data_IF_906619397828
#
_entry.id   IF_906619397828
#
_cell.length_a   1.000
_cell.length_b   1.000
_cell.length_c   1.000
_cell.angle_alpha   90.00
_cell.angle_beta   90.00
_cell.angle_gamma   90.00
#
_symmetry.space_group_name_H-M   'P 1'
#
loop_
_entity.id
_entity.type
_entity.pdbx_description
1 polymer ?
#
# COMPACT_ATOMS: atom_id res chain seq x y z
N UNK A 1 11.25 -2.38 20.46
CA UNK A 1 10.55 -1.35 19.80
C UNK A 1 11.27 -1.37 18.05
N UNK A 2 12.75 -2.04 18.05
CA UNK A 2 13.65 -2.28 16.85
C UNK A 2 13.01 -3.33 15.95
N UNK A 3 12.52 -4.17 15.98
CA UNK A 3 11.52 -5.18 15.23
C UNK A 3 10.52 -4.59 14.39
N UNK A 4 9.61 -3.81 15.53
CA UNK A 4 7.99 -2.87 14.41
C UNK A 4 8.68 -1.72 13.60
N UNK A 5 9.78 -0.96 13.50
CA UNK A 5 10.37 0.15 12.97
C UNK A 5 10.79 -0.52 11.60
N UNK A 6 11.97 -1.67 11.78
CA UNK A 6 12.32 -2.19 10.47
C UNK A 6 11.28 -3.00 10.23
N UNK A 7 10.02 -3.69 10.67
CA UNK A 7 9.19 -4.59 9.70
C UNK A 7 8.30 -3.71 8.62
N UNK A 8 7.45 -2.57 9.07
CA UNK A 8 7.34 -0.97 9.00
C UNK A 8 8.37 -0.52 7.91
N UNK A 9 9.40 -0.33 7.67
CA UNK A 9 10.13 0.21 6.93
C UNK A 9 10.19 -0.58 5.54
N UNK A 10 10.50 -2.44 5.93
CA UNK A 10 10.74 -3.42 5.07
C UNK A 10 9.09 -3.39 4.08
N UNK A 11 8.07 -3.26 5.03
CA UNK A 11 6.57 -2.78 4.17
C UNK A 11 6.63 -2.03 3.20
N UNK A 12 6.86 -0.95 3.65
CA UNK A 12 6.77 0.33 3.15
C UNK A 12 7.48 0.50 1.98
N UNK A 13 8.99 -0.50 1.99
CA UNK A 13 10.12 0.09 0.96
C UNK A 13 9.09 -1.12 0.04
N UNK A 14 8.78 -2.29 0.51
CA UNK A 14 8.66 -3.42 -0.54
C UNK A 14 6.83 -2.81 -1.35
N UNK A 15 6.05 -1.98 -0.62
CA UNK A 15 4.71 -0.93 -1.07
C UNK A 15 5.50 -0.52 -2.11
N UNK A 16 6.10 0.17 -1.94
CA UNK A 16 6.55 1.39 -2.97
C UNK A 16 7.44 0.56 -3.79
N UNK A 17 8.17 -0.19 -3.71
CA UNK A 17 8.39 -1.42 -4.91
C UNK A 17 7.58 -1.83 -5.84
N UNK A 18 6.20 -2.67 -5.32
CA UNK A 18 5.55 -3.03 -5.88
C UNK A 18 4.58 -1.62 -7.09
N UNK A 19 4.28 -0.94 -6.06
CA UNK A 19 3.64 0.13 -6.72
C UNK A 19 4.66 0.69 -8.19
N UNK A 20 5.77 1.15 -7.99
CA UNK A 20 6.82 1.55 -8.69
C UNK A 20 6.73 0.27 -9.70
N UNK A 21 6.85 -0.60 -9.68
CA UNK A 21 7.11 -1.84 -10.89
C UNK A 21 5.88 -1.85 -11.88
N UNK A 22 4.55 -1.57 -11.07
CA UNK A 22 2.76 -1.56 -11.66
C UNK A 22 2.82 -0.51 -12.56
N UNK A 23 3.37 0.97 -11.73
CA UNK A 23 3.60 1.95 -12.93
C UNK A 23 4.71 1.67 -14.22
N UNK A 24 5.34 1.02 -14.03
CA UNK A 24 5.91 0.59 -14.98
C UNK A 24 5.60 -0.41 -16.50
N UNK A 25 4.56 -1.09 -15.70
CA UNK A 25 3.92 -2.21 -16.11
C UNK A 25 2.82 -1.27 -16.76
N UNK A 26 1.87 -0.68 -16.66
CA UNK A 26 0.65 0.63 -17.03
C UNK A 26 1.49 1.42 -18.14
N UNK A 27 2.61 1.95 -18.13
CA UNK A 27 2.85 3.10 -19.00
C UNK A 27 3.89 1.64 -20.12
N UNK A 28 4.46 0.74 -19.94
CA UNK A 28 5.25 0.05 -21.18
C UNK A 28 4.06 -1.03 -21.67
N UNK A 29 3.23 -1.48 -20.90
CA UNK A 29 2.44 -2.53 -21.34
C UNK A 29 1.29 -2.25 -21.42
N UNK A 30 0.12 -1.90 -20.53
CA UNK A 30 -0.71 -1.91 -20.16
C UNK A 30 -1.90 -0.76 -21.38
N UNK A 31 -0.86 0.17 -21.51
CA UNK A 31 -1.56 1.83 -21.72
C UNK A 31 -1.38 1.17 -23.67
N UNK A 32 -0.27 0.97 -24.28
CA UNK A 32 -0.22 0.21 -25.34
C UNK A 32 -1.04 -0.81 -26.02
N UNK A 33 -1.09 -1.34 -25.03
CA UNK A 33 -2.40 -2.25 -25.58
C UNK A 33 -3.60 -2.88 -25.35
N UNK A 34 -4.09 -1.43 -24.11
CA UNK A 34 -5.55 -1.27 -23.59
C UNK A 34 -6.08 -0.06 -23.36
N UNK A 35 -5.15 0.66 -23.71
CA UNK A 35 -5.52 1.86 -23.84
C UNK A 35 -5.35 3.03 -22.58
N UNK A 36 -5.34 4.10 -23.18
CA UNK A 36 -5.62 4.76 -21.58
C UNK A 36 -6.39 4.56 -20.71
N UNK A 37 -7.19 4.14 -20.54
CA UNK A 37 -8.35 4.84 -19.62
C UNK A 37 -8.28 2.94 -18.87
N UNK A 38 -8.30 1.97 -19.52
CA UNK A 38 -8.57 0.56 -18.90
C UNK A 38 -6.75 0.51 -18.26
N UNK A 39 -5.59 0.65 -19.15
CA UNK A 39 -4.57 0.78 -18.35
C UNK A 39 -4.15 1.33 -16.80
N UNK A 40 -5.03 2.95 -16.46
CA UNK A 40 -5.40 3.61 -15.51
C UNK A 40 -6.00 2.56 -14.43
N UNK A 41 -7.53 2.61 -15.09
CA UNK A 41 -8.28 1.34 -14.02
C UNK A 41 -8.01 0.18 -13.70
N UNK A 42 -6.96 -0.57 -14.27
CA UNK A 42 -6.45 -1.56 -13.86
C UNK A 42 -5.52 -1.63 -13.00
N UNK A 43 -4.48 -0.68 -12.64
CA UNK A 43 -3.24 -0.36 -12.27
C UNK A 43 -3.69 -0.59 -10.67
N UNK A 44 -4.62 0.75 -10.40
CA UNK A 44 -5.11 0.66 -8.69
C UNK A 44 -5.57 -0.44 -8.10
N UNK A 45 -6.53 -0.68 -8.71
CA UNK A 45 -6.89 -2.73 -7.59
C UNK A 45 -5.91 -3.37 -7.82
N UNK A 46 -4.99 -3.45 -8.68
CA UNK A 46 -3.87 -4.48 -8.34
C UNK A 46 -3.25 -4.25 -7.52
N UNK A 47 -2.15 -3.05 -7.94
CA UNK A 47 -1.75 -2.30 -6.81
C UNK A 47 -2.05 -2.26 -5.39
N UNK A 48 -3.04 -1.78 -5.35
CA UNK A 48 -4.22 -1.43 -3.91
C UNK A 48 -3.98 -3.21 -3.46
N UNK A 49 -4.16 -4.24 -4.19
CA UNK A 49 -4.68 -5.85 -3.47
C UNK A 49 -3.13 -6.01 -3.28
N UNK A 50 -1.90 -6.08 -4.11
CA UNK A 50 -0.69 -6.41 -4.14
C UNK A 50 -0.08 -5.73 -2.48
N UNK A 51 -0.29 -4.61 -2.27
CA UNK A 51 0.04 -3.92 -1.20
C UNK A 51 -0.71 -4.80 0.14
N UNK A 52 -2.19 -4.78 -0.22
CA UNK A 52 -2.82 -5.32 0.97
C UNK A 52 -2.39 -6.87 1.33
N UNK A 53 -1.71 -7.33 0.52
CA UNK A 53 -1.37 -8.90 0.38
C UNK A 53 -0.37 -8.91 0.77
N UNK A 54 0.87 -8.16 0.47
CA UNK A 54 1.68 -7.86 1.33
C UNK A 54 1.86 -7.53 2.95
N UNK A 55 1.13 -6.64 3.04
CA UNK A 55 0.93 -6.51 4.72
C UNK A 55 0.53 -7.93 5.15
N UNK A 56 -0.61 -8.11 4.74
CA UNK A 56 -1.55 -9.65 5.83
C UNK A 56 -0.47 -10.28 5.34
N UNK A 57 -0.06 -11.16 4.49
CA UNK A 57 1.38 -11.97 4.90
C UNK A 57 2.09 -11.72 5.45
N UNK A 58 2.59 -10.66 5.72
CA UNK A 58 3.81 -9.81 6.70
C UNK A 58 3.42 -9.75 8.47
N UNK A 59 1.91 -9.82 8.50
CA UNK A 59 1.37 -9.77 9.62
C UNK A 59 1.38 -11.18 10.22
N UNK A 60 0.71 -12.22 9.01
CA UNK A 60 0.64 -13.71 9.62
C UNK A 60 2.10 -14.23 9.66
N UNK A 61 2.83 -13.97 8.95
CA UNK A 61 4.31 -14.27 9.16
C UNK A 61 5.30 -13.85 10.43
N UNK A 62 5.20 -12.71 11.06
CA UNK A 62 5.80 -12.13 11.66
C UNK A 62 4.86 -11.69 13.04
N UNK A 63 3.47 -11.11 13.02
CA UNK A 63 3.00 -10.45 13.64
C UNK A 63 2.19 -11.61 14.65
N UNK A 64 2.34 -13.14 14.84
CA UNK A 64 1.48 -14.20 15.07
C UNK A 64 1.75 -13.86 16.83
N UNK A 65 0.80 -13.82 18.01
CA UNK A 65 0.68 -13.09 19.03
C UNK A 65 0.78 -11.83 19.88
N UNK A 66 0.82 -10.88 18.47
CA UNK A 66 0.82 -9.77 18.81
C UNK A 66 -0.32 -8.96 18.61
N UNK A 67 -0.22 -7.64 19.49
CA UNK A 67 -2.12 -6.81 19.75
C UNK A 67 -2.21 -6.73 18.31
N UNK A 68 -3.69 -5.96 17.97
CA UNK A 68 -4.39 -5.16 16.91
C UNK A 68 -3.59 -3.97 16.58
N UNK A 69 -3.05 -3.45 18.05
CA UNK A 69 -2.59 -1.94 17.87
C UNK A 69 -1.34 -2.35 17.46
N UNK A 70 -0.58 -3.35 17.82
CA UNK A 70 0.66 -3.88 16.92
C UNK A 70 0.50 -3.76 15.55
N UNK A 71 -0.11 -4.07 14.92
CA UNK A 71 -0.32 -4.84 13.50
C UNK A 71 -1.19 -3.13 12.99
N UNK A 72 -1.91 -2.78 13.70
CA UNK A 72 -2.23 -1.11 13.05
C UNK A 72 -0.74 -0.47 12.85
N UNK A 73 0.20 -0.18 14.29
CA UNK A 73 1.53 0.80 14.04
C UNK A 73 2.04 0.34 12.99
N UNK A 74 2.29 -1.42 12.61
CA UNK A 74 3.29 -1.44 11.29
C UNK A 74 2.91 -1.07 10.22
N UNK A 75 1.14 -1.35 10.16
CA UNK A 75 0.68 -0.72 8.80
C UNK A 75 0.63 1.17 8.68
N UNK A 76 0.28 1.39 9.86
CA UNK A 76 0.90 3.16 9.89
C UNK A 76 2.12 3.37 9.19
N UNK A 77 3.37 2.97 10.26
CA UNK A 77 4.37 2.79 9.81
C UNK A 77 5.02 2.89 8.68
N UNK A 78 4.53 1.90 7.84
CA UNK A 78 4.72 1.50 6.82
C UNK A 78 4.23 2.39 5.35
N UNK A 79 2.62 2.73 5.44
CA UNK A 79 2.07 4.02 5.12
C UNK A 79 2.95 4.92 4.95
N UNK A 80 3.45 5.39 6.02
CA UNK A 80 4.53 6.90 6.52
C UNK A 80 5.67 6.64 5.50
N UNK A 81 6.41 5.70 5.75
CA UNK A 81 7.61 5.59 4.62
C UNK A 81 7.20 5.54 3.37
N UNK A 82 6.42 4.62 3.14
CA UNK A 82 5.98 4.86 1.79
C UNK A 82 5.43 6.41 1.02
N UNK A 83 4.56 7.45 1.71
CA UNK A 83 4.67 8.53 1.40
C UNK A 83 5.91 9.55 1.36
N UNK A 84 6.81 9.33 2.27
CA UNK A 84 7.86 9.65 2.54
C UNK A 84 8.54 9.33 1.24
N UNK A 85 8.72 8.01 0.93
CA UNK A 85 9.76 7.86 -0.31
C UNK A 85 9.04 8.25 -1.39
N UNK A 86 7.49 8.29 -1.82
CA UNK A 86 6.53 8.79 -2.84
C UNK A 86 6.85 10.42 -2.96
N UNK A 87 6.90 10.75 -1.57
CA UNK A 87 7.25 12.79 -1.78
C UNK A 87 8.43 12.79 -2.16
N UNK A 88 9.20 12.11 -1.66
CA UNK A 88 11.31 12.69 -2.83
C UNK A 88 10.79 12.13 -3.41
N UNK A 89 10.33 11.29 -4.09
CA UNK A 89 10.39 10.69 -5.79
C UNK A 89 9.58 12.08 -6.38
N UNK A 90 8.27 12.49 -6.20
CA UNK A 90 7.36 13.41 -6.89
C UNK A 90 8.08 14.73 -6.57
N UNK A 91 8.64 15.22 -5.54
CA UNK A 91 9.10 16.99 -5.14
C UNK A 91 10.34 16.87 -5.76
N UNK A 92 11.45 16.03 -5.54
CA UNK A 92 12.72 16.34 -5.87
C UNK A 92 13.07 15.13 -7.03
N UNK A 93 12.46 14.43 -7.08
CA UNK A 93 13.19 13.68 -8.25
C UNK A 93 12.52 13.33 -9.60
N UNK A 94 11.28 14.02 -9.84
CA UNK A 94 10.05 14.14 -11.11
C UNK A 94 10.17 15.64 -11.03
N UNK A 95 10.38 16.28 -9.76
CA UNK A 95 10.19 18.35 -9.81
C UNK A 95 8.92 18.45 -10.17
N UNK A 96 7.44 17.67 -9.34
CA UNK A 96 6.20 17.79 -9.81
C UNK A 96 6.13 19.60 -8.67
N UNK A 97 5.29 20.27 -9.05
CA UNK A 97 4.59 21.31 -8.05
C UNK A 97 4.14 20.48 -7.20
N UNK A 98 3.74 20.99 -5.56
CA UNK A 98 3.63 20.28 -4.38
C UNK A 98 2.14 20.55 -4.89
N UNK A 99 1.48 21.40 -5.36
CA UNK A 99 0.05 22.03 -5.92
C UNK A 99 -0.42 20.42 -6.24
N UNK A 100 -0.19 20.23 -7.66
CA UNK A 100 -0.19 18.99 -7.82
C UNK A 100 0.08 17.60 -7.59
N UNK A 101 1.15 17.49 -6.59
CA UNK A 101 1.45 16.49 -5.69
C UNK A 101 0.30 16.51 -4.52
N UNK A 102 -0.10 17.77 -4.07
CA UNK A 102 -1.64 17.63 -2.67
C UNK A 102 -2.68 17.08 -3.59
N UNK A 103 -3.07 17.53 -4.67
CA UNK A 103 -4.44 16.88 -5.66
C UNK A 103 -4.27 15.45 -5.49
N UNK A 104 -3.28 14.75 -5.57
CA UNK A 104 -3.29 13.10 -5.34
C UNK A 104 -3.78 13.02 -4.05
N UNK A 105 -3.89 13.28 -2.93
CA UNK A 105 -4.42 13.56 -1.70
C UNK A 105 -5.68 13.79 -1.82
N UNK A 106 -6.64 14.69 -2.82
CA UNK A 106 -8.07 15.14 -2.83
C UNK A 106 -9.00 13.97 -3.09
N UNK A 107 -9.68 13.30 -2.29
CA UNK A 107 -10.88 11.94 -2.14
C UNK A 107 -11.83 12.83 -3.04
N UNK A 108 -12.15 14.21 -2.36
CA UNK A 108 -13.22 15.05 -3.09
C UNK A 108 -13.36 15.34 -4.58
N UNK A 109 -11.87 15.65 -5.11
CA UNK A 109 -11.86 15.41 -6.42
C UNK A 109 -11.29 13.91 -6.84
N UNK A 110 -11.95 13.10 -6.41
CA UNK A 110 -11.97 11.84 -7.06
C UNK A 110 -10.39 10.99 -6.90
N UNK A 111 -9.65 11.59 -6.24
CA UNK A 111 -8.87 10.60 -6.02
C UNK A 111 -8.59 9.60 -5.61
N UNK A 112 -8.21 8.28 -6.08
CA UNK A 112 -7.82 7.20 -4.77
C UNK A 112 -7.09 6.93 -4.17
N UNK A 113 -6.12 7.67 -4.32
CA UNK A 113 -4.57 7.01 -3.70
C UNK A 113 -4.58 7.37 -2.24
N UNK A 114 -5.58 7.62 -1.43
CA UNK A 114 -5.84 7.49 -0.30
C UNK A 114 -6.53 6.34 0.42
N UNK A 115 -7.35 6.19 -0.29
CA UNK A 115 -7.88 4.69 -0.36
C UNK A 115 -7.03 3.67 -0.27
N UNK A 116 -6.27 3.71 -1.17
CA UNK A 116 -5.37 2.51 -1.49
C UNK A 116 -4.47 3.11 -0.27
N UNK A 117 -4.14 3.96 0.38
CA UNK A 117 -2.97 3.98 1.61
C UNK A 117 -3.86 3.36 2.80
N UNK A 118 -5.14 4.11 2.82
CA UNK A 118 -6.05 3.54 4.31
C UNK A 118 -6.27 1.63 4.28
N UNK A 119 -6.15 1.19 2.57
CA UNK A 119 -6.31 -0.27 2.95
C UNK A 119 -4.84 -0.18 3.39
N UNK A 120 -3.70 -0.05 2.73
CA UNK A 120 -2.36 -0.78 2.86
C UNK A 120 -2.20 -0.36 4.66
N UNK A 121 -2.57 0.35 5.67
CA UNK A 121 -2.09 0.33 6.93
C UNK A 121 -3.48 -0.22 7.56
N UNK A 122 -4.20 -0.71 6.92
CA UNK A 122 -5.33 -1.73 7.59
C UNK A 122 -5.16 -3.18 7.25
N UNK A 123 -4.65 -3.36 6.42
CA UNK A 123 -4.18 -4.71 6.01
C UNK A 123 -3.83 -5.87 6.75
N UNK A 124 -2.63 -5.23 7.53
CA UNK A 124 -2.19 -6.00 9.11
C UNK A 124 -3.15 -6.83 9.71
N UNK A 125 -4.00 -5.62 10.08
CA UNK A 125 -5.13 -6.30 11.12
C UNK A 125 -6.47 -7.25 10.34
N UNK A 126 -6.51 -6.96 9.12
CA UNK A 126 -7.34 -8.28 7.92
C UNK A 126 -7.34 -9.32 8.60
N UNK A 127 -5.56 -9.73 7.91
CA UNK A 127 -5.02 -10.62 8.52
C UNK A 127 -6.15 -12.02 9.53
N UNK A 128 -5.65 -10.78 10.76
CA UNK A 128 -5.58 -11.42 11.88
C UNK A 128 -7.16 -11.82 12.37
N UNK A 129 -8.12 -10.87 11.24
CA UNK A 129 -9.65 -11.12 11.48
C UNK A 129 -9.87 -12.19 10.48
N UNK A 130 -9.54 -12.41 9.45
CA UNK A 130 -10.05 -13.49 8.81
C UNK A 130 -9.15 -15.41 9.21
N UNK A 131 -7.75 -15.34 10.06
CA UNK A 131 -7.55 -16.40 10.48
C UNK A 131 -8.89 -16.58 11.88
N UNK A 132 -9.31 -15.27 12.65
CA UNK A 132 -10.24 -15.79 13.62
C UNK A 132 -12.14 -16.26 13.32
N UNK A 133 -12.03 -16.06 11.90
CA UNK A 133 -13.14 -16.19 11.24
C UNK A 133 -12.81 -17.49 10.74
N UNK A 134 -12.40 -17.99 10.00
CA UNK A 134 -11.79 -19.72 9.28
C UNK A 134 -11.30 -20.44 10.84
N UNK A 135 -11.00 -20.20 11.65
CA UNK A 135 -11.10 -20.97 13.24
C UNK A 135 -12.19 -20.86 13.62
N UNK A 136 -13.03 -20.25 13.77
CA UNK A 136 -14.73 -20.41 14.26
C UNK A 136 -15.61 -20.95 13.18
N UNK A 137 -15.03 -21.21 12.04
CA UNK A 137 -15.68 -21.96 11.19
C UNK A 137 -15.25 -23.48 10.46
N UNK A 138 -14.02 -24.08 11.48
CA UNK A 138 -13.50 -25.24 11.79
C UNK A 138 -14.21 -26.07 12.93
N UNK A 139 -14.59 -25.66 13.92
CA UNK A 139 -15.14 -25.56 14.94
C UNK A 139 -16.63 -25.73 15.18
#
# INVERSE_FOLDING_TARGET
>A
MSGLFRLGVLYGALAFGAGFAFGMLRELVLIPNLGERLGHQLEFPLVTATVALIGSWMARRFGAGYSVAWLLALGVIATAVLIAIESVFALFILRQPVGLYLQSFNIIAGSLFPIGLAIMALAPVFSRAMERFEAKRGA
#
